data_IF_234592859958
#
_entry.id   IF_234592859958
#
_cell.length_a   1.000
_cell.length_b   1.000
_cell.length_c   1.000
_cell.angle_alpha   90.00
_cell.angle_beta   90.00
_cell.angle_gamma   90.00
#
_symmetry.space_group_name_H-M   'P 1'
#
loop_
_entity.id
_entity.type
_entity.pdbx_description
1 polymer ?
#
# COMPACT_ATOMS: atom_id res chain seq x y z
N UNK A 1 -14.08 1.66 8.92
CA UNK A 1 -12.72 0.59 8.34
C UNK A 1 -11.72 1.48 8.89
N UNK A 2 -10.90 1.23 9.34
CA UNK A 2 -9.61 1.74 9.78
C UNK A 2 -8.63 2.19 8.75
N UNK A 3 -8.49 1.77 7.54
CA UNK A 3 -7.66 2.28 6.63
C UNK A 3 -8.34 2.57 5.40
N UNK A 4 -8.60 3.59 4.70
CA UNK A 4 -9.27 3.91 3.44
C UNK A 4 -8.18 4.03 2.40
N UNK A 5 -8.10 3.75 0.95
CA UNK A 5 -7.46 4.09 -0.02
C UNK A 5 -7.97 5.13 -0.37
N UNK A 6 -6.89 6.70 -0.51
CA UNK A 6 -7.85 8.19 -1.06
C UNK A 6 -7.39 7.72 -2.77
N UNK A 7 -6.25 7.66 -2.74
CA UNK A 7 -5.62 7.94 -4.07
C UNK A 7 -4.48 6.75 -4.47
N UNK A 8 -4.33 5.98 -6.11
CA UNK A 8 -3.49 5.76 -6.55
C UNK A 8 -2.59 5.80 -7.87
N UNK A 9 -1.40 6.49 -7.78
CA UNK A 9 -0.92 6.45 -9.15
C UNK A 9 0.39 5.40 -9.26
N UNK A 10 0.19 4.52 -10.54
CA UNK A 10 1.13 4.13 -10.98
C UNK A 10 2.43 4.90 -11.53
N UNK A 11 3.55 4.56 -10.79
CA UNK A 11 4.87 5.64 -11.49
C UNK A 11 6.05 4.81 -11.91
N UNK A 12 6.66 5.14 -12.90
CA UNK A 12 7.81 4.80 -13.40
C UNK A 12 8.84 3.79 -12.30
N UNK A 13 9.13 4.85 -11.34
CA UNK A 13 10.18 4.00 -10.37
C UNK A 13 9.45 3.71 -9.05
N UNK A 14 8.09 3.70 -8.67
CA UNK A 14 7.27 3.74 -7.56
C UNK A 14 6.13 3.62 -8.00
N UNK A 15 5.06 2.96 -7.21
CA UNK A 15 3.68 3.52 -6.97
C UNK A 15 3.62 3.95 -5.79
N UNK A 16 2.41 4.67 -5.69
CA UNK A 16 2.08 6.09 -4.44
C UNK A 16 0.78 5.65 -4.19
N UNK A 17 0.48 5.57 -2.55
CA UNK A 17 -0.75 4.87 -2.48
C UNK A 17 -0.58 5.98 -1.10
N UNK A 18 -1.92 6.51 -1.43
CA UNK A 18 -2.53 7.61 -0.51
C UNK A 18 -3.11 7.46 0.24
N UNK A 19 -3.50 7.04 1.76
CA UNK A 19 -4.26 6.51 2.49
C UNK A 19 -4.95 7.21 3.68
N UNK A 20 -5.89 7.29 4.14
CA UNK A 20 -6.46 7.62 5.30
C UNK A 20 -6.57 6.84 6.22
N UNK A 21 -5.91 6.95 7.02
CA UNK A 21 -5.96 6.01 8.71
C UNK A 21 -5.83 6.54 9.79
N UNK A 22 -7.01 5.57 10.27
CA UNK A 22 -8.16 6.12 11.34
C UNK A 22 -8.44 4.80 12.41
N UNK A 23 -7.02 4.47 13.23
CA UNK A 23 -7.08 3.31 14.15
C UNK A 23 -6.77 3.55 15.59
N UNK A 24 -6.62 4.00 16.64
CA UNK A 24 -6.22 3.78 18.02
C UNK A 24 -5.54 5.39 18.12
N UNK A 25 -4.36 5.50 18.12
CA UNK A 25 -3.28 6.51 17.94
C UNK A 25 -2.97 7.45 16.65
N UNK A 26 -3.46 6.15 15.62
CA UNK A 26 -3.09 6.75 14.43
C UNK A 26 -4.10 7.21 13.58
N UNK A 27 -3.81 8.58 13.60
CA UNK A 27 -5.08 9.76 12.76
C UNK A 27 -4.56 10.28 11.71
N UNK A 28 -4.60 10.05 10.75
CA UNK A 28 -4.13 10.59 9.40
C UNK A 28 -4.76 10.38 8.31
N UNK A 29 -5.02 12.12 7.86
CA UNK A 29 -6.03 12.28 6.74
C UNK A 29 -5.23 11.59 5.39
N UNK A 30 -4.06 11.98 5.42
CA UNK A 30 -3.26 11.61 4.15
C UNK A 30 -2.02 10.99 4.79
N UNK A 31 -1.66 9.72 4.22
CA UNK A 31 -0.81 9.21 4.84
C UNK A 31 0.10 8.52 3.39
N UNK A 32 1.13 8.58 2.94
CA UNK A 32 1.42 8.51 1.88
C UNK A 32 2.32 7.45 1.70
N UNK A 33 2.24 5.98 0.78
CA UNK A 33 3.43 4.95 0.86
C UNK A 33 3.28 5.11 -0.04
N UNK A 34 4.91 4.78 -0.50
CA UNK A 34 5.48 3.91 -1.43
C UNK A 34 6.02 3.17 -1.77
N UNK A 35 5.47 2.19 -3.19
CA UNK A 35 5.83 1.21 -2.72
C UNK A 35 6.91 0.97 -4.26
N UNK A 36 8.48 0.07 -4.05
CA UNK A 36 9.59 0.39 -4.65
C UNK A 36 9.49 -1.19 -5.24
N UNK A 37 10.81 -1.07 -6.46
CA UNK A 37 11.11 -2.33 -6.87
C UNK A 37 9.94 -3.36 -6.94
N UNK A 38 8.61 -2.86 -7.69
CA UNK A 38 7.90 -4.00 -7.88
C UNK A 38 7.84 -4.99 -9.28
N UNK A 39 7.68 -6.00 -9.42
CA UNK A 39 8.23 -6.75 -10.75
C UNK A 39 7.41 -6.46 -11.55
N UNK A 40 7.53 -7.13 -12.77
CA UNK A 40 6.22 -7.12 -13.97
C UNK A 40 5.16 -7.60 -13.93
N UNK A 41 3.84 -6.88 -13.40
CA UNK A 41 3.14 -7.43 -13.39
C UNK A 41 2.69 -8.38 -14.03
N UNK A 42 1.43 -9.78 -13.54
CA UNK A 42 1.23 -10.56 -14.40
C UNK A 42 0.64 -10.32 -15.87
N UNK A 43 0.79 -11.22 -17.23
CA UNK A 43 0.73 -10.38 -18.39
C UNK A 43 -0.57 -10.91 -18.48
N UNK A 44 -1.55 -10.99 -18.25
CA UNK A 44 -3.28 -10.62 -18.54
C UNK A 44 -3.55 -9.99 -17.61
N UNK A 45 -2.93 -9.18 -17.19
CA UNK A 45 -3.26 -8.21 -15.86
C UNK A 45 -3.80 -7.06 -16.00
N UNK A 46 -5.13 -6.07 -15.93
CA UNK A 46 -5.34 -4.75 -16.50
C UNK A 46 -4.94 -3.86 -15.24
N UNK A 47 -4.97 -2.92 -15.86
CA UNK A 47 -4.22 -1.48 -14.62
C UNK A 47 -4.94 -2.01 -13.59
N UNK A 48 -6.76 -1.65 -13.13
CA UNK A 48 -7.29 -1.74 -12.49
C UNK A 48 -6.75 -3.03 -11.74
N UNK A 49 -6.92 -4.27 -12.01
CA UNK A 49 -6.40 -5.64 -11.16
C UNK A 49 -4.90 -5.16 -10.77
N UNK A 50 -4.15 -4.92 -11.20
CA UNK A 50 -2.99 -4.35 -10.65
C UNK A 50 -3.10 -2.98 -9.11
N UNK A 51 -3.18 -2.31 -9.63
CA UNK A 51 -4.24 -1.25 -8.78
C UNK A 51 -4.66 -2.11 -7.41
N UNK A 52 -5.75 -2.36 -7.94
CA UNK A 52 -6.34 -4.19 -6.34
C UNK A 52 -5.36 -4.48 -6.00
N UNK A 53 -4.53 -4.96 -6.36
CA UNK A 53 -3.16 -6.28 -5.88
C UNK A 53 -2.35 -5.21 -5.27
N UNK A 54 -1.89 -4.03 -5.07
CA UNK A 54 -0.94 -2.94 -4.80
C UNK A 54 -1.80 -2.46 -3.74
N UNK A 55 -3.00 -1.93 -3.66
CA UNK A 55 -3.80 -1.66 -3.02
C UNK A 55 -3.99 -2.85 -1.52
N UNK A 56 -4.49 -3.88 -1.89
CA UNK A 56 -4.21 -4.72 -0.70
C UNK A 56 -3.28 -5.33 -0.28
N UNK A 57 -2.12 -5.16 -0.67
CA UNK A 57 -0.41 -5.43 -0.38
C UNK A 57 -0.50 -4.40 0.11
N UNK A 58 -0.43 -2.88 0.27
CA UNK A 58 0.16 -1.32 0.66
C UNK A 58 -0.79 -2.08 2.34
N UNK A 59 -2.79 -1.73 1.95
CA UNK A 59 -3.23 -2.27 3.26
C UNK A 59 -2.69 -3.43 4.18
N UNK A 60 -2.72 -4.64 3.57
CA UNK A 60 -2.04 -5.61 5.08
C UNK A 60 -0.62 -4.95 5.44
N UNK A 61 0.16 -4.33 4.70
CA UNK A 61 1.46 -4.49 5.39
C UNK A 61 1.31 -2.83 6.50
N UNK A 62 0.56 -2.31 6.03
CA UNK A 62 0.31 -0.91 7.03
C UNK A 62 -0.50 -1.46 7.93
N UNK A 63 -1.38 -2.31 8.02
CA UNK A 63 -1.77 -2.90 9.33
C UNK A 63 -1.07 -3.60 10.38
N UNK A 64 0.02 -4.84 9.57
CA UNK A 64 0.87 -5.08 10.25
C UNK A 64 1.63 -4.02 10.93
N UNK A 65 1.91 -2.97 9.99
CA UNK A 65 2.71 -2.09 11.18
C UNK A 65 2.36 -1.27 12.48
N UNK A 66 0.70 -1.08 12.11
CA UNK A 66 0.14 -0.67 13.16
C UNK A 66 -0.30 -1.32 14.43
N UNK A 67 -0.47 -2.53 13.92
CA UNK A 67 -0.39 -3.58 15.23
C UNK A 67 0.92 -3.64 15.71
N UNK A 68 2.20 -3.80 15.28
CA UNK A 68 3.43 -4.06 15.88
C UNK A 68 3.58 -2.04 16.93
N UNK A 69 3.05 -1.30 16.47
CA UNK A 69 3.23 0.26 17.33
C UNK A 69 4.14 0.70 16.18
N UNK A 70 4.63 0.37 14.88
CA UNK A 70 5.69 0.96 14.51
C UNK A 70 5.45 1.86 13.30
N UNK A 71 4.24 1.80 13.16
CA UNK A 71 3.91 2.74 11.69
C UNK A 71 4.25 3.89 11.83
N UNK A 72 5.76 4.69 11.09
CA UNK A 72 6.25 5.84 11.16
C UNK A 72 5.10 6.51 10.90
N UNK A 73 5.45 8.09 11.67
CA UNK A 73 4.49 9.35 11.35
C UNK A 73 4.40 9.89 10.03
N UNK A 74 5.26 9.75 8.80
CA UNK A 74 5.09 10.76 7.78
C UNK A 74 5.00 10.28 6.74
N UNK A 75 5.01 8.93 6.44
CA UNK A 75 4.83 7.81 5.37
C UNK A 75 5.90 6.77 5.44
N UNK A 76 5.81 5.40 4.41
CA UNK A 76 5.99 4.63 4.53
C UNK A 76 6.84 4.59 2.98
N UNK A 77 7.95 3.62 3.02
CA UNK A 77 8.21 3.11 1.35
C UNK A 77 8.51 1.40 1.96
N UNK A 78 7.68 0.79 1.44
CA UNK A 78 7.33 -0.89 0.93
C UNK A 78 8.13 -1.26 -0.25
N UNK A 79 8.84 -2.58 0.09
CA UNK A 79 9.28 -2.83 -0.72
C UNK A 79 8.14 -4.05 -1.75
N UNK A 80 8.17 -3.53 -3.13
CA UNK A 80 7.02 -4.16 -3.87
C UNK A 80 7.64 -5.64 -4.69
N UNK A 81 8.21 -6.71 -4.07
CA UNK A 81 8.35 -7.65 -4.10
C UNK A 81 7.54 -8.73 -4.34
N UNK A 82 7.13 -8.72 -3.51
CA UNK A 82 5.58 -9.31 -2.92
C UNK A 82 4.10 -8.73 -3.80
N UNK A 83 4.16 -7.94 -4.13
CA UNK A 83 2.69 -6.99 -4.44
C UNK A 83 1.58 -8.72 -5.36
N UNK A 84 2.38 -8.75 -6.21
CA UNK A 84 1.56 -9.72 -6.69
C UNK A 84 1.14 -11.48 -6.26
N UNK A 85 1.75 -11.53 -5.20
CA UNK A 85 1.70 -12.65 -4.00
C UNK A 85 -0.11 -12.51 -3.86
N UNK A 86 -0.68 -13.57 -4.72
CA UNK A 86 -1.93 -13.84 -3.60
C UNK A 86 -1.75 -14.40 -2.37
N UNK A 87 -2.19 -13.67 -1.13
CA UNK A 87 -2.39 -14.50 -0.06
C UNK A 87 -2.70 -15.74 -0.44
N UNK A 88 -2.05 -17.20 0.28
CA UNK A 88 -2.56 -18.34 -0.15
C UNK A 88 -3.02 -18.93 1.18
#
# INVERSE_FOLDING_TARGET
MAIDVIEIEPGDEAWRVDLKVYEGVYKKDRYSVRVVDIPRPPVDWTLDQQKSAVMGYVRHEVTQHMRRGSLPPTGMQLDGEKVWEREA
#
